data_IF_575953445927
#
_entry.id   IF_575953445927
#
_cell.length_a   1.000
_cell.length_b   1.000
_cell.length_c   1.000
_cell.angle_alpha   90.00
_cell.angle_beta   90.00
_cell.angle_gamma   90.00
#
_symmetry.space_group_name_H-M   'P 1'
#
loop_
_entity.id
_entity.type
_entity.pdbx_description
1 polymer ?
#
# COMPACT_ATOMS: atom_id res chain seq x y z
N UNK A 1 16.69 23.99 6.67
CA UNK A 1 17.52 23.12 6.25
C UNK A 1 18.67 22.32 7.52
N UNK A 2 18.48 21.35 8.00
CA UNK A 2 18.68 19.68 7.34
C UNK A 2 17.57 18.71 7.94
N UNK A 3 17.24 18.22 6.61
CA UNK A 3 16.30 16.90 7.07
C UNK A 3 16.29 16.05 8.43
N UNK A 4 14.86 15.58 8.91
CA UNK A 4 14.63 15.05 9.84
C UNK A 4 14.90 13.59 9.26
N UNK A 5 15.34 12.82 10.07
CA UNK A 5 15.82 11.46 9.75
C UNK A 5 14.12 10.70 9.66
N UNK A 6 13.63 10.71 8.69
CA UNK A 6 12.20 9.74 8.91
C UNK A 6 12.60 8.93 8.52
N UNK A 7 13.01 8.22 10.31
CA UNK A 7 12.98 6.45 10.32
C UNK A 7 11.56 6.36 10.05
N UNK A 8 11.17 5.65 9.38
CA UNK A 8 9.89 4.99 9.01
C UNK A 8 9.74 4.20 9.47
N UNK A 9 9.39 4.20 11.13
CA UNK A 9 9.41 3.17 11.95
C UNK A 9 7.88 2.75 11.75
N UNK A 10 8.58 1.07 11.74
CA UNK A 10 7.95 -0.21 10.91
C UNK A 10 5.95 -0.14 12.38
N UNK A 11 5.24 1.01 12.35
CA UNK A 11 4.15 1.05 13.44
C UNK A 11 3.60 0.82 12.45
N UNK A 12 2.73 -0.50 12.90
CA UNK A 12 1.38 -1.30 12.20
C UNK A 12 0.56 -0.46 13.86
N UNK A 13 -0.29 0.00 12.68
CA UNK A 13 -1.34 0.37 11.85
C UNK A 13 -0.37 1.30 11.22
N UNK A 14 0.00 1.37 9.50
CA UNK A 14 -0.22 2.85 9.05
C UNK A 14 -1.16 3.37 8.74
N UNK A 15 -0.71 4.73 8.83
CA UNK A 15 -2.03 5.54 8.38
C UNK A 15 -2.29 5.83 7.00
N UNK A 16 -3.70 6.05 6.89
CA UNK A 16 -3.98 5.97 5.29
C UNK A 16 -2.94 7.05 4.26
N UNK A 17 -2.68 8.36 5.16
CA UNK A 17 -1.41 8.93 4.05
C UNK A 17 -0.36 8.36 3.77
N UNK A 18 0.14 7.65 4.29
CA UNK A 18 1.51 6.41 4.54
C UNK A 18 1.04 5.63 3.01
N UNK A 19 0.22 5.19 3.39
CA UNK A 19 -0.84 4.46 2.08
C UNK A 19 -0.80 4.99 0.82
N UNK A 20 -1.49 5.69 0.92
CA UNK A 20 -1.49 7.44 -0.18
C UNK A 20 -0.38 7.19 -0.79
N UNK A 21 0.48 7.85 0.05
CA UNK A 21 1.91 8.54 -0.06
C UNK A 21 2.87 6.89 -0.99
N UNK A 22 2.57 5.75 -0.29
CA UNK A 22 2.99 4.68 -0.98
C UNK A 22 3.25 4.25 -2.31
N UNK A 23 1.25 3.95 -2.49
CA UNK A 23 0.50 3.64 -4.15
C UNK A 23 1.05 5.16 -4.80
N UNK A 24 0.66 6.10 -4.86
CA UNK A 24 1.70 7.29 -5.35
C UNK A 24 3.06 6.96 -6.24
N UNK A 25 3.68 6.93 -5.14
CA UNK A 25 5.10 6.54 -5.38
C UNK A 25 5.14 5.07 -6.47
N UNK A 26 4.19 4.41 -6.39
CA UNK A 26 4.26 3.19 -7.18
C UNK A 26 3.55 3.16 -8.58
N UNK A 27 3.21 4.68 -8.48
CA UNK A 27 2.33 5.15 -9.87
C UNK A 27 0.50 4.62 -10.17
N UNK A 28 0.08 4.08 -8.85
CA UNK A 28 -1.14 3.61 -8.46
C UNK A 28 -2.36 4.66 -8.14
N UNK A 29 -3.41 4.78 -8.36
CA UNK A 29 -4.12 5.92 -8.19
C UNK A 29 -4.78 5.75 -6.51
N UNK A 30 -4.93 7.13 -5.97
CA UNK A 30 -5.06 7.15 -4.54
C UNK A 30 -6.31 6.39 -4.26
N UNK A 31 -7.14 6.49 -5.27
CA UNK A 31 -8.60 5.35 -4.73
C UNK A 31 -8.14 3.77 -4.15
N UNK A 32 -6.98 2.81 -5.25
CA UNK A 32 -6.39 1.87 -4.73
C UNK A 32 -6.51 1.95 -3.32
N UNK A 33 -5.03 3.24 -2.92
CA UNK A 33 -4.59 2.91 -2.18
C UNK A 33 -5.91 2.85 -0.68
N UNK A 34 -6.78 3.98 -1.05
CA UNK A 34 -8.25 3.74 0.47
C UNK A 34 -8.63 2.38 0.49
N UNK A 35 -9.07 1.92 -1.18
CA UNK A 35 -9.21 0.15 -1.04
C UNK A 35 -8.66 -0.37 -0.53
N UNK A 36 -7.09 -0.33 -0.45
CA UNK A 36 -6.25 -1.45 0.04
C UNK A 36 -6.39 -1.20 1.64
N UNK A 37 -6.58 0.12 1.81
CA UNK A 37 -6.22 0.59 3.62
C UNK A 37 -7.61 -0.09 4.40
N UNK A 38 -9.12 0.69 3.53
CA UNK A 38 -10.06 -0.22 4.51
C UNK A 38 -10.38 -1.57 3.98
N UNK A 39 -9.60 -2.59 3.34
CA UNK A 39 -9.69 -3.20 3.48
C UNK A 39 -9.14 -4.34 4.17
N UNK A 40 -8.00 -3.63 4.54
CA UNK A 40 -6.88 -4.34 6.28
C UNK A 40 -7.68 -3.67 7.21
N UNK A 41 -8.15 -2.71 7.29
CA UNK A 41 -8.38 -1.77 8.50
C UNK A 41 -9.66 -2.89 8.90
N UNK A 42 -10.70 -2.91 7.98
CA UNK A 42 -11.89 -3.98 8.40
C UNK A 42 -11.28 -5.40 8.90
N UNK A 43 -10.14 -5.84 8.93
CA UNK A 43 -9.53 -6.95 9.19
C UNK A 43 -8.45 -6.61 10.14
N UNK A 44 -8.57 -5.79 11.46
CA UNK A 44 -7.89 -5.50 12.21
C UNK A 44 -6.22 -5.59 11.92
N UNK A 45 -5.86 -5.08 10.65
CA UNK A 45 -4.88 -5.83 9.90
C UNK A 45 -3.76 -6.96 10.58
N UNK A 46 -4.71 -8.19 10.79
CA UNK A 46 -4.67 -9.07 11.02
C UNK A 46 -4.26 -10.11 10.58
N UNK A 47 -3.29 -11.26 10.24
CA UNK A 47 -2.96 -12.37 9.41
C UNK A 47 -4.33 -13.82 9.36
N UNK A 48 -4.43 -14.29 8.59
CA UNK A 48 -5.21 -15.37 9.15
C UNK A 48 -4.79 -16.15 10.05
N UNK A 49 -3.63 -16.23 10.46
CA UNK A 49 -3.11 -16.69 11.87
C UNK A 49 -3.13 -16.02 13.38
N UNK A 50 -3.81 -14.86 12.87
CA UNK A 50 -3.91 -13.90 13.95
C UNK A 50 -2.67 -13.04 14.26
N UNK A 51 -1.58 -13.17 13.78
CA UNK A 51 -0.26 -12.66 13.51
C UNK A 51 -0.16 -11.30 12.82
N UNK A 52 0.13 -10.11 13.56
CA UNK A 52 0.17 -8.92 12.99
C UNK A 52 1.08 -9.02 11.74
N UNK A 53 0.79 -8.23 10.77
CA UNK A 53 1.66 -7.99 10.06
C UNK A 53 2.75 -7.32 10.21
N UNK A 54 3.92 -8.12 9.55
CA UNK A 54 5.21 -7.71 9.77
C UNK A 54 5.92 -6.77 8.54
N UNK A 55 5.28 -5.95 7.96
CA UNK A 55 5.06 -5.00 7.03
C UNK A 55 4.20 -4.68 5.72
N UNK A 56 3.21 -3.93 6.15
CA UNK A 56 2.39 -3.02 5.66
C UNK A 56 2.46 -2.93 4.13
N UNK A 57 4.19 -2.33 3.92
CA UNK A 57 4.21 -2.42 2.28
C UNK A 57 4.49 -3.76 1.64
N UNK A 58 5.05 -4.70 2.55
CA UNK A 58 4.84 -6.39 1.74
C UNK A 58 3.62 -6.34 0.91
N UNK A 59 2.71 -6.30 1.81
CA UNK A 59 1.07 -6.29 1.79
C UNK A 59 0.98 -5.17 0.46
N UNK A 60 0.91 -4.44 0.85
CA UNK A 60 0.63 -3.00 -0.19
C UNK A 60 1.26 -3.43 -1.65
N UNK A 61 2.73 -4.11 -1.80
CA UNK A 61 3.34 -4.60 -2.96
C UNK A 61 2.71 -5.40 -3.06
N UNK A 62 2.23 -6.52 -2.74
CA UNK A 62 1.36 -8.02 -2.88
C UNK A 62 -0.17 -7.59 -3.96
N UNK A 63 -0.81 -6.62 -2.93
CA UNK A 63 -1.74 -6.40 -3.88
C UNK A 63 -1.41 -5.53 -5.57
N UNK A 64 -0.59 -4.48 -4.68
CA UNK A 64 -0.19 -4.03 -6.60
C UNK A 64 0.25 -4.54 -7.76
N UNK A 65 0.92 -5.87 -7.13
CA UNK A 65 1.34 -6.60 -8.14
C UNK A 65 0.14 -7.53 -8.15
N UNK A 66 -1.13 -8.38 -8.06
CA UNK A 66 -2.51 -8.63 -8.37
C UNK A 66 -3.19 -7.62 -8.78
N UNK A 67 -2.96 -6.31 -8.85
CA UNK A 67 -3.61 -5.38 -9.86
C UNK A 67 -3.12 -5.36 -11.08
N UNK A 68 -1.94 -5.65 -11.34
CA UNK A 68 -1.31 -5.57 -12.17
C UNK A 68 -1.58 -6.94 -13.36
N UNK A 69 -1.24 -8.09 -12.82
CA UNK A 69 -1.61 -9.18 -12.95
C UNK A 69 -3.37 -9.22 -13.74
N UNK A 70 -4.22 -9.11 -12.70
CA UNK A 70 -5.47 -9.32 -13.07
C UNK A 70 -5.80 -8.43 -14.19
N UNK A 71 -5.71 -7.20 -14.42
CA UNK A 71 -5.76 -6.05 -15.14
C UNK A 71 -4.00 -5.28 -15.96
N UNK A 72 -3.81 -6.29 -16.81
CA UNK A 72 -2.59 -5.31 -17.45
C UNK A 72 -3.02 -4.42 -18.29
N UNK A 73 -4.26 -4.27 -18.82
CA UNK A 73 -4.50 -3.00 -19.60
C UNK A 73 -5.38 -2.22 -18.98
N UNK A 74 -5.45 -1.79 -17.65
CA UNK A 74 -5.89 -0.61 -17.12
C UNK A 74 -4.78 0.32 -16.55
N UNK A 75 -3.70 -0.43 -16.60
CA UNK A 75 -2.53 0.62 -16.15
C UNK A 75 -1.28 0.48 -17.31
N UNK A 76 -1.68 -0.20 -18.28
CA UNK A 76 -1.01 -0.27 -19.39
C UNK A 76 -0.93 1.91 -19.82
N UNK A 77 0.26 2.30 -19.74
CA UNK A 77 1.18 3.46 -20.49
C UNK A 77 -0.41 3.67 -21.36
N UNK A 78 -0.86 5.44 -21.19
CA UNK A 78 -1.21 6.26 -22.10
C UNK A 78 0.18 6.39 -22.92
N UNK A 79 -0.64 6.39 -23.99
CA UNK A 79 0.62 6.12 -24.91
C UNK A 79 2.06 7.04 -24.93
N UNK A 80 3.23 6.30 -25.81
CA UNK A 80 3.71 7.31 -26.92
C UNK A 80 3.43 6.96 -28.03
#
# INVERSE_FOLDING_TARGET
>A
MDSKPMLYTNSMPPTIQDVKVYFNQKGMPEREAETFFLFYEKRLWTSKRGNFFKSWKSIARRWIDALLVEMPWRFQRQGR
#
